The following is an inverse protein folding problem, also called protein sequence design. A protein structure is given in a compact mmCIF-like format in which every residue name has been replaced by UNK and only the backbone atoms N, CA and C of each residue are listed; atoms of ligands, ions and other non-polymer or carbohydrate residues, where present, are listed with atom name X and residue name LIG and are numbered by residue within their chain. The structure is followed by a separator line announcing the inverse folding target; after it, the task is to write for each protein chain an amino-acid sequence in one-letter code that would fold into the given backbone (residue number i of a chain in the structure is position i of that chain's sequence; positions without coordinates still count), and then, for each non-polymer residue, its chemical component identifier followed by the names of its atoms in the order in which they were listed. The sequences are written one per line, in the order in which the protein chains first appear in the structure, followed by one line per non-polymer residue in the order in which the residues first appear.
data_IF_501124147074
#
_entry.id   IF_501124147074
#
_cell.length_a   1.000
_cell.length_b   1.000
_cell.length_c   1.000
_cell.angle_alpha   90.00
_cell.angle_beta   90.00
_cell.angle_gamma   90.00
#
_symmetry.space_group_name_H-M   'P 1'
#
loop_
_entity.id
_entity.type
_entity.pdbx_description
1 polymer ?
#
# COMPACT_ATOMS: atom_id res chain seq x y z
N UNK A 1 -6.04 -33.55 -6.09
CA UNK A 1 -5.02 -33.80 -7.68
C UNK A 1 -3.50 -33.36 -7.60
N UNK A 2 -2.88 -34.55 -6.90
CA UNK A 2 -1.52 -34.57 -6.65
C UNK A 2 -0.76 -34.39 -8.53
N UNK A 3 -0.34 -33.00 -8.51
CA UNK A 3 0.67 -32.87 -9.69
C UNK A 3 1.78 -33.46 -9.57
N UNK A 4 2.57 -34.60 -9.37
CA UNK A 4 4.04 -34.53 -8.96
C UNK A 4 4.80 -33.86 -10.42
N UNK A 5 5.34 -32.68 -10.32
CA UNK A 5 5.99 -32.03 -11.24
C UNK A 5 7.22 -33.55 -10.89
N UNK A 6 7.75 -34.01 -12.08
CA UNK A 6 8.98 -34.58 -12.37
C UNK A 6 10.12 -33.80 -12.20
N UNK A 7 10.16 -32.52 -12.15
CA UNK A 7 11.28 -31.15 -11.96
C UNK A 7 11.27 -31.01 -10.54
N UNK A 8 12.81 -31.12 -9.85
CA UNK A 8 12.96 -30.29 -8.92
C UNK A 8 12.74 -29.07 -8.80
N UNK A 9 11.55 -28.23 -7.79
CA UNK A 9 11.54 -26.61 -7.51
C UNK A 9 12.76 -26.65 -6.76
N UNK A 10 13.28 -25.65 -7.18
CA UNK A 10 14.16 -24.58 -6.64
C UNK A 10 13.87 -23.41 -5.97
N UNK A 11 14.85 -23.30 -4.93
CA UNK A 11 13.85 -21.95 -4.27
C UNK A 11 15.55 -21.65 -3.34
N UNK A 12 15.37 -20.19 -3.18
CA UNK A 12 16.09 -19.04 -2.64
C UNK A 12 15.71 -18.05 -1.96
N UNK A 13 16.06 -17.53 -0.44
CA UNK A 13 15.82 -16.26 -0.18
C UNK A 13 16.60 -15.28 0.22
N UNK A 14 16.63 -14.35 0.22
CA UNK A 14 17.51 -13.40 0.87
C UNK A 14 16.88 -12.35 1.62
N UNK A 15 17.40 -11.49 2.42
CA UNK A 15 16.78 -10.36 3.24
C UNK A 15 17.89 -9.86 3.30
N UNK A 16 17.30 -7.93 3.18
CA UNK A 16 18.48 -6.89 3.24
C UNK A 16 17.50 -5.63 3.53
N UNK A 17 18.10 -4.75 4.07
CA UNK A 17 17.53 -3.07 4.88
C UNK A 17 18.51 -2.15 4.13
N UNK A 18 17.50 -1.41 3.92
CA UNK A 18 18.05 -0.54 3.01
C UNK A 18 18.60 0.64 3.72
N UNK A 19 19.46 1.56 3.74
CA UNK A 19 20.91 2.36 4.01
C UNK A 19 19.46 3.54 4.34
N UNK A 20 18.78 4.26 3.48
CA UNK A 20 17.80 5.17 3.24
C UNK A 20 16.72 4.89 3.08
N UNK A 21 15.84 5.55 4.20
CA UNK A 21 14.12 5.51 4.01
C UNK A 21 13.71 6.25 2.32
N UNK A 22 12.77 5.01 1.94
CA UNK A 22 12.21 4.92 0.53
C UNK A 22 10.81 5.69 1.04
N UNK A 23 10.11 6.29 0.02
CA UNK A 23 8.94 6.82 0.47
C UNK A 23 7.34 5.95 0.31
N UNK A 24 6.30 5.65 0.98
CA UNK A 24 5.63 4.66 0.68
C UNK A 24 6.17 3.25 1.68
N UNK A 25 6.90 3.17 1.99
CA UNK A 25 7.65 1.78 2.58
C UNK A 25 7.24 1.53 4.13
N UNK A 26 6.78 1.01 4.36
CA UNK A 26 6.06 0.82 5.85
C UNK A 26 7.72 0.11 7.19
N UNK A 27 8.47 -0.50 6.28
CA UNK A 27 9.39 -0.95 6.47
C UNK A 27 11.04 -0.87 5.87
N UNK A 28 12.24 -0.97 6.10
CA UNK A 28 13.42 -0.80 5.25
C UNK A 28 13.91 -1.80 4.98
N UNK A 29 13.05 -2.98 5.33
CA UNK A 29 13.54 -4.85 4.88
C UNK A 29 13.24 -4.88 3.58
N UNK A 30 13.29 -5.17 2.68
CA UNK A 30 13.19 -5.86 1.48
C UNK A 30 13.73 -7.61 1.62
N UNK A 31 12.81 -8.17 1.15
CA UNK A 31 12.62 -10.01 1.05
C UNK A 31 12.98 -9.93 -0.29
N UNK A 32 13.88 -10.94 -0.67
CA UNK A 32 13.48 -11.61 -2.70
C UNK A 32 13.72 -13.24 -2.47
N UNK A 33 12.71 -13.75 -2.89
CA UNK A 33 12.84 -14.87 -3.77
C UNK A 33 12.91 -15.59 -4.76
N UNK A 34 14.08 -16.10 -5.09
CA UNK A 34 13.89 -17.02 -6.58
C UNK A 34 13.38 -18.30 -6.62
N UNK A 35 12.92 -18.63 -7.42
CA UNK A 35 12.02 -19.79 -8.00
C UNK A 35 11.93 -20.60 -9.10
N UNK A 36 12.69 -21.38 -9.13
CA UNK A 36 12.64 -22.24 -10.46
C UNK A 36 12.14 -23.62 -10.66
N UNK A 37 11.08 -23.91 -11.41
CA UNK A 37 10.78 -25.25 -11.58
C UNK A 37 11.91 -25.57 -12.87
N UNK A 38 13.14 -25.28 -12.77
CA UNK A 38 13.93 -25.90 -13.60
C UNK A 38 14.29 -25.52 -15.52
N UNK A 39 13.08 -25.00 -15.73
CA UNK A 39 12.29 -24.22 -17.51
C UNK A 39 12.62 -22.69 -16.75
N UNK A 40 11.82 -22.03 -15.99
CA UNK A 40 11.46 -21.01 -15.78
C UNK A 40 12.31 -20.63 -14.47
N UNK A 41 12.82 -19.51 -14.27
CA UNK A 41 12.80 -18.70 -13.12
C UNK A 41 12.14 -17.17 -12.75
N UNK A 42 11.61 -17.14 -11.63
CA UNK A 42 10.76 -16.38 -11.11
C UNK A 42 11.44 -15.67 -10.32
N UNK A 43 11.68 -14.42 -10.01
CA UNK A 43 12.10 -13.19 -8.69
C UNK A 43 10.96 -12.74 -8.27
N UNK A 44 10.66 -12.85 -6.84
CA UNK A 44 9.56 -12.38 -6.06
C UNK A 44 10.60 -11.30 -5.06
N UNK A 45 10.12 -10.27 -5.40
CA UNK A 45 10.49 -9.02 -4.90
C UNK A 45 9.48 -8.44 -3.77
N UNK A 46 9.59 -8.47 -2.23
CA UNK A 46 8.36 -8.41 -1.35
C UNK A 46 9.25 -7.11 -0.44
N UNK A 47 8.37 -6.23 -0.15
CA UNK A 47 8.65 -4.60 0.01
C UNK A 47 7.13 -4.29 1.57
N UNK A 48 7.27 -4.11 2.44
CA UNK A 48 6.37 -4.06 3.36
C UNK A 48 5.70 -2.09 3.00
N UNK A 49 4.73 -2.14 1.90
CA UNK A 49 4.20 -1.33 1.40
C UNK A 49 2.12 -1.08 1.32
N UNK A 50 1.74 -0.50 1.20
CA UNK A 50 0.27 -0.58 0.76
C UNK A 50 0.32 -1.40 -0.39
N UNK A 51 0.79 -0.25 -1.30
CA UNK A 51 1.16 -1.22 -2.96
C UNK A 51 1.83 -0.04 -3.65
N UNK A 52 2.29 -0.54 -4.57
CA UNK A 52 3.56 0.31 -5.31
C UNK A 52 3.05 1.12 -6.85
N UNK A 53 4.14 2.12 -6.91
CA UNK A 53 3.70 2.55 -8.49
C UNK A 53 4.18 1.74 -9.79
N UNK A 54 3.54 1.92 -10.41
CA UNK A 54 4.05 1.07 -11.85
C UNK A 54 5.15 1.65 -12.27
N UNK A 55 6.07 2.52 -11.86
CA UNK A 55 7.37 2.61 -12.33
C UNK A 55 8.05 2.35 -11.66
N UNK A 56 8.13 1.62 -10.40
CA UNK A 56 9.21 0.50 -9.72
C UNK A 56 8.64 -0.84 -9.61
N UNK A 57 7.67 -1.06 -10.23
CA UNK A 57 7.27 -2.25 -10.63
C UNK A 57 8.36 -2.84 -11.95
N UNK A 58 8.14 -1.71 -13.15
CA UNK A 58 8.81 -1.77 -14.20
C UNK A 58 10.15 -1.69 -14.35
N UNK A 59 10.87 -0.99 -13.10
CA UNK A 59 12.58 -1.11 -13.19
C UNK A 59 12.72 -2.31 -12.37
N UNK A 60 11.90 -3.22 -11.89
CA UNK A 60 12.36 -4.42 -11.19
C UNK A 60 12.11 -5.41 -11.96
N UNK A 61 11.29 -5.25 -13.34
CA UNK A 61 11.03 -6.60 -14.32
C UNK A 61 12.36 -7.02 -15.06
N UNK A 62 13.63 -6.53 -15.34
CA UNK A 62 14.51 -6.93 -16.10
C UNK A 62 15.85 -7.09 -14.78
N UNK A 63 15.81 -8.42 -14.41
CA UNK A 63 16.95 -8.53 -13.62
C UNK A 63 17.76 -9.52 -14.64
N UNK A 64 18.89 -10.00 -14.88
CA UNK A 64 19.76 -10.77 -15.64
C UNK A 64 19.48 -12.32 -14.69
N UNK A 65 18.68 -13.35 -15.45
CA UNK A 65 18.96 -14.88 -14.97
C UNK A 65 17.38 -14.75 -14.38
N UNK A 66 16.75 -14.02 -14.37
CA UNK A 66 15.35 -14.22 -14.58
C UNK A 66 14.29 -13.94 -15.87
N UNK A 67 13.27 -14.98 -16.05
CA UNK A 67 12.05 -14.97 -17.00
C UNK A 67 11.47 -13.46 -16.59
N UNK A 68 10.89 -13.71 -15.41
CA UNK A 68 9.93 -12.09 -14.77
C UNK A 68 10.40 -12.05 -13.45
N UNK A 69 10.31 -10.55 -12.90
CA UNK A 69 10.40 -10.60 -11.16
C UNK A 69 8.75 -9.62 -11.52
N UNK A 70 8.39 -10.33 -10.00
CA UNK A 70 7.16 -9.78 -9.32
C UNK A 70 7.33 -9.00 -7.98
N UNK A 71 7.07 -7.85 -8.13
CA UNK A 71 7.20 -7.34 -6.88
C UNK A 71 5.64 -7.32 -5.97
N UNK A 72 5.86 -7.36 -5.15
CA UNK A 72 4.48 -8.35 -4.20
C UNK A 72 4.90 -7.06 -2.83
N UNK A 73 3.90 -6.80 -2.62
CA UNK A 73 3.40 -5.82 -0.73
C UNK A 73 2.45 -6.64 -0.23
N UNK A 74 2.52 -6.46 1.10
CA UNK A 74 1.37 -7.20 1.72
C UNK A 74 0.19 -6.12 1.93
N UNK A 75 -0.50 -5.14 1.53
CA UNK A 75 -1.63 -4.28 1.45
C UNK A 75 -1.06 -3.85 3.07
N UNK A 76 0.56 -3.20 3.56
CA UNK A 76 0.31 -3.05 5.08
C UNK A 76 0.16 -1.57 5.27
N UNK A 77 -1.02 -1.08 6.12
CA UNK A 77 -1.06 0.15 6.45
C UNK A 77 -1.01 0.64 7.90
N UNK A 78 0.15 -0.06 8.17
CA UNK A 78 0.51 0.52 9.40
C UNK A 78 1.34 2.09 9.58
N UNK A 79 1.82 2.46 8.32
CA UNK A 79 2.51 3.83 8.28
C UNK A 79 1.97 4.43 7.03
N UNK A 80 0.52 4.01 6.38
CA UNK A 80 0.07 4.99 5.15
C UNK A 80 -1.59 4.99 5.64
N UNK A 81 -2.05 6.19 5.71
CA UNK A 81 -3.65 5.83 5.69
C UNK A 81 -4.32 5.51 6.70
N UNK A 82 -3.40 6.59 7.55
CA UNK A 82 -3.77 5.87 8.97
C UNK A 82 -5.05 6.79 9.64
N UNK A 83 -4.37 8.06 9.16
CA UNK A 83 -5.33 9.40 9.58
C UNK A 83 -6.60 9.25 8.84
N UNK A 84 -7.81 9.82 9.31
CA UNK A 84 -8.97 10.55 8.21
C UNK A 84 -8.57 11.30 7.57
N UNK A 85 -8.32 11.42 6.12
CA UNK A 85 -8.10 11.97 4.75
C UNK A 85 -6.77 11.71 3.97
N UNK A 86 -6.30 11.15 5.20
CA UNK A 86 -4.81 10.48 4.45
C UNK A 86 -4.96 9.46 3.11
N UNK A 87 -4.80 9.72 1.77
CA UNK A 87 -3.94 9.04 1.25
C UNK A 87 -3.19 7.88 1.36
N UNK A 88 -3.19 6.50 1.08
CA UNK A 88 -2.37 5.56 1.15
C UNK A 88 -1.31 6.13 -0.17
N UNK A 89 -0.09 5.77 0.68
CA UNK A 89 1.04 6.37 -0.53
C UNK A 89 1.65 5.45 -0.96
N UNK A 90 1.63 4.70 -2.03
CA UNK A 90 2.28 3.55 -2.40
C UNK A 90 3.72 3.89 -2.31
N UNK A 91 4.37 2.58 -2.69
CA UNK A 91 5.52 2.63 -2.38
C UNK A 91 6.13 3.21 -4.26
N UNK A 92 6.87 4.07 -3.96
CA UNK A 92 7.47 4.75 -5.34
C UNK A 92 9.23 4.67 -5.60
N UNK A 93 9.56 4.31 -7.14
CA UNK A 93 10.85 4.20 -7.19
C UNK A 93 11.72 4.87 -6.47
N UNK A 94 12.87 4.10 -6.09
CA UNK A 94 13.59 4.80 -4.81
C UNK A 94 15.09 4.25 -5.25
N UNK A 95 16.06 4.78 -5.71
CA UNK A 95 17.05 4.31 -6.48
C UNK A 95 17.81 3.18 -5.53
N UNK A 96 17.89 3.54 -3.64
CA UNK A 96 18.50 2.06 -3.12
C UNK A 96 17.63 1.11 -3.10
N UNK A 97 16.24 1.27 -3.21
CA UNK A 97 15.23 -0.22 -3.31
C UNK A 97 15.36 -0.32 -4.58
N UNK A 98 15.96 -0.40 -5.56
CA UNK A 98 15.83 -0.61 -7.27
C UNK A 98 17.24 -1.62 -7.29
N UNK A 99 18.26 -1.04 -6.30
CA UNK A 99 19.49 -1.30 -5.88
C UNK A 99 19.70 -2.20 -5.25
N UNK A 100 19.03 -2.48 -3.94
CA UNK A 100 18.85 -3.66 -3.34
C UNK A 100 18.73 -4.55 -3.33
N UNK A 101 17.30 -4.59 -3.98
CA UNK A 101 16.54 -5.58 -4.93
C UNK A 101 17.16 -6.84 -5.88
N UNK A 102 17.69 -5.67 -6.64
CA UNK A 102 18.46 -6.47 -8.12
C UNK A 102 20.10 -6.79 -6.92
N UNK A 103 20.36 -6.75 -6.45
CA UNK A 103 21.73 -7.36 -5.69
C UNK A 103 20.79 -8.52 -4.76
N UNK A 104 20.00 -8.49 -4.69
CA UNK A 104 19.62 -9.68 -3.47
C UNK A 104 19.01 -10.58 -3.96
N UNK A 105 18.51 -10.30 -5.60
CA UNK A 105 17.85 -11.33 -6.62
C UNK A 105 19.13 -11.98 -6.96
N UNK A 106 20.21 -11.11 -7.94
CA UNK A 106 21.28 -11.90 -8.30
C UNK A 106 22.17 -12.73 -6.92
N UNK A 107 22.18 -12.22 -5.34
CA UNK A 107 22.61 -13.45 -4.86
C UNK A 107 21.71 -14.60 -4.26
N UNK A 108 20.40 -14.38 -4.77
CA UNK A 108 19.55 -15.45 -4.61
C UNK A 108 19.21 -17.08 -5.55
N UNK A 109 20.17 -15.96 -6.72
CA UNK A 109 20.08 -16.66 -7.89
C UNK A 109 20.86 -18.50 -7.70
N UNK A 110 22.34 -17.35 -7.06
CA UNK A 110 23.66 -18.45 -6.97
C UNK A 110 23.30 -19.43 -5.62
N UNK A 111 22.26 -19.34 -4.99
CA UNK A 111 22.24 -20.18 -3.51
C UNK A 111 20.45 -20.85 -4.27
N UNK A 112 20.16 -20.99 -4.67
CA UNK A 112 19.08 -21.67 -5.27
C UNK A 112 19.25 -23.43 -4.95
N UNK A 113 18.65 -24.15 -3.79
CA UNK A 113 18.33 -25.09 -3.42
C UNK A 113 17.02 -25.63 -3.70
N UNK A 114 17.01 -27.16 -3.97
CA UNK A 114 15.87 -27.77 -3.84
C UNK A 114 14.99 -27.91 -2.98
N UNK A 115 13.77 -27.91 -2.71
CA UNK A 115 12.95 -27.88 -1.57
C UNK A 115 11.68 -28.71 -2.32
N UNK A 116 11.29 -29.53 -1.21
CA UNK A 116 9.61 -29.80 -1.21
C UNK A 116 8.66 -28.89 -0.52
N UNK A 117 7.88 -28.26 -1.77
CA UNK A 117 6.76 -27.26 -1.24
C UNK A 117 5.43 -28.02 -0.49
N UNK A 118 4.80 -27.88 0.32
CA UNK A 118 3.40 -28.85 0.46
C UNK A 118 2.18 -27.68 0.98
N UNK A 119 1.25 -27.48 0.50
CA UNK A 119 0.12 -26.77 0.43
C UNK A 119 -1.01 -27.80 1.31
N UNK A 120 -2.02 -26.99 2.21
CA UNK A 120 -3.17 -27.34 2.63
C UNK A 120 -4.48 -26.18 2.74
N UNK A 121 -4.92 -26.81 2.56
CA UNK A 121 -6.21 -25.59 2.35
C UNK A 121 -7.68 -25.85 3.96
N UNK A 122 -7.67 -24.81 4.42
CA UNK A 122 -8.62 -25.19 5.92
C UNK A 122 -9.49 -23.99 5.68
N UNK A 123 -10.97 -25.17 5.73
CA UNK A 123 -12.44 -23.84 5.49
C UNK A 123 -12.57 -23.87 7.19
N UNK A 124 -12.57 -22.08 7.37
CA UNK A 124 -12.94 -21.92 8.69
C UNK A 124 -14.44 -21.77 8.23
N UNK A 125 -15.12 -22.26 8.94
CA UNK A 125 -16.79 -21.46 9.64
C UNK A 125 -16.77 -20.74 10.63
N UNK A 126 -17.96 -20.43 10.11
CA UNK A 126 -18.37 -19.28 11.52
C UNK A 126 -17.54 -17.66 11.44
N UNK A 127 -16.63 -17.74 10.65
CA UNK A 127 -16.27 -16.35 11.00
C UNK A 127 -17.06 -14.93 10.52
N UNK A 128 -17.17 -13.87 11.17
CA UNK A 128 -18.44 -12.90 11.42
C UNK A 128 -17.08 -11.81 11.03
N UNK A 129 -17.46 -11.53 9.92
CA UNK A 129 -16.30 -10.77 9.12
C UNK A 129 -17.54 -9.25 8.94
N UNK A 130 -16.94 -7.99 9.01
CA UNK A 130 -17.48 -6.80 9.23
C UNK A 130 -17.28 -6.53 7.86
N UNK A 131 -18.59 -6.74 7.63
CA UNK A 131 -19.57 -6.68 6.14
C UNK A 131 -19.59 -5.20 5.72
N UNK A 132 -19.92 -5.10 4.43
CA UNK A 132 -19.75 -4.22 3.03
C UNK A 132 -20.38 -2.47 4.50
N UNK A 133 -21.50 -2.58 4.82
CA UNK A 133 -22.14 -1.86 6.01
C UNK A 133 -21.27 -1.16 6.66
N UNK A 134 -20.20 -1.26 7.22
CA UNK A 134 -19.02 -0.23 7.97
C UNK A 134 -18.27 -0.03 6.98
N UNK A 135 -17.62 -0.13 6.03
CA UNK A 135 -17.32 0.16 4.99
C UNK A 135 -17.89 1.58 4.68
N UNK A 136 -19.43 1.34 3.98
CA UNK A 136 -19.54 2.44 3.83
C UNK A 136 -20.54 3.55 4.90
N UNK A 137 -20.70 3.11 5.85
CA UNK A 137 -20.14 3.75 7.09
C UNK A 137 -19.33 4.49 6.98
N UNK A 138 -17.81 4.28 6.90
CA UNK A 138 -16.56 4.70 7.41
C UNK A 138 -16.50 6.05 5.73
N UNK A 139 -17.11 5.23 4.93
CA UNK A 139 -16.97 6.40 3.77
C UNK A 139 -17.96 7.68 4.06
N UNK A 140 -19.39 7.34 4.31
CA UNK A 140 -20.18 8.40 4.48
C UNK A 140 -19.89 8.85 5.57
N UNK A 141 -19.05 8.97 6.68
CA UNK A 141 -18.28 9.68 7.87
C UNK A 141 -17.42 10.33 7.49
N UNK A 142 -16.82 10.40 6.33
CA UNK A 142 -15.28 10.92 5.72
C UNK A 142 -16.25 12.04 4.67
N UNK A 143 -17.47 11.79 4.18
CA UNK A 143 -18.14 12.67 3.20
C UNK A 143 -18.35 13.53 4.22
N UNK A 144 -19.44 13.16 5.27
CA UNK A 144 -19.75 14.23 6.20
C UNK A 144 -18.75 14.88 6.55
N UNK A 145 -17.20 14.48 7.30
CA UNK A 145 -16.36 15.03 7.33
C UNK A 145 -15.46 16.67 7.25
N UNK A 146 -16.01 16.04 5.58
CA UNK A 146 -14.92 16.95 4.88
C UNK A 146 -16.26 18.13 4.26
N UNK A 147 -17.28 17.52 4.49
CA UNK A 147 -18.76 18.91 4.53
C UNK A 147 -18.55 20.03 5.37
N UNK A 148 -18.41 19.33 7.13
CA UNK A 148 -18.75 19.97 7.93
C UNK A 148 -16.93 20.76 8.40
N UNK A 149 -16.12 20.55 7.61
CA UNK A 149 -14.69 21.23 7.69
C UNK A 149 -14.56 22.27 6.96
N UNK A 150 -15.63 22.09 5.46
CA UNK A 150 -15.71 23.13 4.48
C UNK A 150 -17.14 24.37 4.76
N UNK A 151 -17.78 23.86 6.00
CA UNK A 151 -18.90 24.85 6.28
C UNK A 151 -18.86 24.75 7.46
N UNK A 152 -17.80 24.69 8.45
CA UNK A 152 -18.21 25.47 9.96
C UNK A 152 -18.37 26.63 9.95
N UNK A 153 -17.74 27.00 9.01
CA UNK A 153 -17.82 29.02 9.48
C UNK A 153 -18.66 29.46 8.75
N UNK A 154 -19.84 28.69 8.18
CA UNK A 154 -21.21 29.66 7.97
C UNK A 154 -22.01 30.33 9.53
N UNK A 155 -22.23 29.06 9.63
CA UNK A 155 -22.94 29.06 11.19
C UNK A 155 -22.23 29.92 12.36
N UNK A 156 -20.67 29.92 11.68
CA UNK A 156 -20.41 31.05 13.15
C UNK A 156 -20.05 32.44 12.34
N UNK A 157 -20.35 32.60 11.19
CA UNK A 157 -20.40 34.43 10.76
C UNK A 157 -21.86 34.54 10.55
N UNK A 158 -22.86 34.19 10.21
CA UNK A 158 -24.38 34.34 10.74
C UNK A 158 -24.77 35.31 11.47
N UNK A 159 -24.21 35.10 12.34
CA UNK A 159 -24.77 35.78 13.19
C UNK A 159 -24.30 37.45 13.24
N UNK A 160 -22.83 37.41 13.00
CA UNK A 160 -22.39 38.36 13.00
C UNK A 160 -22.85 39.22 11.05
N UNK A 161 -23.32 38.65 10.58
CA UNK A 161 -23.77 39.19 9.65
C UNK A 161 -25.58 40.02 9.72
N UNK A 162 -26.60 39.10 10.41
CA UNK A 162 -27.66 39.12 10.94
C UNK A 162 -27.24 40.57 11.79
N UNK A 163 -26.37 40.67 12.66
CA UNK A 163 -26.15 41.84 13.75
C UNK A 163 -25.72 43.01 12.72
N UNK A 164 -25.12 42.64 11.54
CA UNK A 164 -24.90 43.97 11.05
C UNK A 164 -25.01 44.25 10.07
N UNK A 165 -26.71 43.84 9.57
CA UNK A 165 -27.62 43.95 8.76
C UNK A 165 -28.83 45.05 9.83
N UNK A 166 -29.42 44.29 11.00
CA UNK A 166 -29.83 44.69 11.42
C UNK A 166 -29.23 46.64 11.97
N UNK A 167 -27.77 46.67 12.36
CA UNK A 167 -27.10 47.94 12.93
C UNK A 167 -27.57 48.84 11.66
N UNK A 168 -27.36 48.60 10.24
CA UNK A 168 -27.15 49.08 9.33
C UNK A 168 -29.13 49.18 9.00
N UNK A 169 -29.63 48.62 8.86
CA UNK A 169 -31.27 49.03 9.15
C UNK A 169 -31.52 50.43 10.16
N UNK A 170 -31.10 50.36 11.39
CA UNK A 170 -31.17 51.06 12.36
C UNK A 170 -31.01 52.31 11.92
N UNK A 171 -29.60 52.24 11.88
CA UNK A 171 -29.07 53.51 11.08
C UNK A 171 -29.54 54.46 9.92
N UNK A 172 -30.11 53.24 9.24
CA UNK A 172 -30.79 54.35 8.00
C UNK A 172 -31.88 54.76 8.31
N UNK A 173 -32.84 54.03 9.34
CA UNK A 173 -34.43 54.58 9.99
C UNK A 173 -33.87 56.05 10.80
N UNK A 174 -32.54 55.79 11.56
CA UNK A 174 -32.76 57.41 12.47
C UNK A 174 -32.21 58.13 11.36
N UNK A 175 -31.61 57.91 10.22
CA UNK A 175 -31.44 59.16 9.52
C UNK A 175 -32.12 60.16 8.77
N UNK A 176 -33.72 59.19 9.03
CA UNK A 176 -35.20 59.91 8.50
C UNK A 176 -35.49 60.46 9.39
#
# INVERSE_FOLDING_TARGET
LERKSERPLLLSKKEGTLENRCEGLCSQKVKVFAVSDGEKRVGIVYVYANNSDEELGRELQDVPGYDSVILVTPDDHSCTGVAIGELYSPAVKCEGLVKKARELLVEALKDMKPVQAYFGMVTVEGVKLIGPVVSNLLQSLNVVGEFVKKTYWIPLLLPFLAIGIIVLFQTLLSAH
#
